data_IF_117369300526
#
_entry.id   IF_117369300526
#
_cell.length_a   1.000
_cell.length_b   1.000
_cell.length_c   1.000
_cell.angle_alpha   90.00
_cell.angle_beta   90.00
_cell.angle_gamma   90.00
#
_symmetry.space_group_name_H-M   'P 1'
#
loop_
_entity.id
_entity.type
_entity.pdbx_description
1 polymer ?
#
# COMPACT_ATOMS: atom_id res chain seq x y z
N UNK A 1 -17.01 26.05 -36.38
CA UNK A 1 -16.78 24.45 -36.99
C UNK A 1 -15.35 24.83 -36.98
N UNK A 2 -14.41 24.35 -36.67
CA UNK A 2 -14.38 22.96 -36.03
C UNK A 2 -13.65 22.79 -34.87
N UNK A 3 -13.78 22.70 -32.97
CA UNK A 3 -12.91 22.08 -32.49
C UNK A 3 -13.26 20.76 -32.36
N UNK A 4 -12.57 19.66 -32.61
CA UNK A 4 -12.70 18.39 -32.68
C UNK A 4 -12.03 18.40 -31.32
N UNK A 5 -13.30 17.71 -30.03
CA UNK A 5 -13.02 17.30 -29.24
C UNK A 5 -12.83 15.81 -29.71
N UNK A 6 -11.68 15.28 -29.69
CA UNK A 6 -10.82 14.17 -29.67
C UNK A 6 -11.18 14.08 -28.22
N UNK A 7 -11.90 12.62 -28.15
CA UNK A 7 -12.17 11.72 -26.64
C UNK A 7 -10.78 10.81 -27.33
N UNK A 8 -9.58 10.99 -26.49
CA UNK A 8 -9.39 9.48 -26.67
C UNK A 8 -8.30 9.30 -25.43
N UNK A 9 -8.72 9.31 -24.44
CA UNK A 9 -7.58 8.82 -22.71
C UNK A 9 -8.41 8.28 -21.65
N UNK A 10 -8.27 6.73 -22.29
CA UNK A 10 -8.71 6.02 -21.06
C UNK A 10 -7.96 4.47 -21.46
N UNK A 11 -8.23 4.61 -22.49
CA UNK A 11 -7.44 2.71 -23.17
C UNK A 11 -5.87 2.68 -23.01
N UNK A 12 -5.43 3.87 -23.66
CA UNK A 12 -3.87 4.36 -23.41
C UNK A 12 -3.25 4.14 -22.09
N UNK A 13 -3.79 4.91 -20.63
CA UNK A 13 -3.29 4.77 -19.74
C UNK A 13 -3.18 3.55 -18.80
N UNK A 14 -4.15 2.18 -19.59
CA UNK A 14 -4.12 0.98 -18.95
C UNK A 14 -2.93 0.33 -18.99
N UNK A 15 -2.29 -0.02 -20.14
CA UNK A 15 -1.44 -0.60 -20.78
C UNK A 15 0.43 -0.06 -20.52
N UNK A 16 0.32 1.28 -20.52
CA UNK A 16 1.79 1.92 -20.61
C UNK A 16 2.23 1.15 -18.86
N UNK A 17 1.99 1.50 -17.98
CA UNK A 17 1.95 0.96 -16.11
C UNK A 17 1.74 -0.44 -16.01
N UNK A 18 1.04 -0.53 -15.86
CA UNK A 18 0.22 -2.08 -15.73
C UNK A 18 1.13 -3.30 -16.59
N UNK A 19 1.18 -3.30 -17.66
CA UNK A 19 1.56 -4.45 -18.54
C UNK A 19 3.70 -4.87 -18.70
N UNK A 20 4.19 -3.42 -17.98
CA UNK A 20 5.86 -3.80 -18.43
C UNK A 20 6.16 -4.44 -17.11
N UNK A 21 5.79 -4.31 -16.01
CA UNK A 21 6.21 -5.84 -14.83
C UNK A 21 4.77 -6.17 -14.31
N UNK A 22 4.38 -7.32 -14.96
CA UNK A 22 3.26 -8.38 -13.71
C UNK A 22 3.55 -8.68 -12.77
N UNK A 23 5.05 -8.84 -11.89
CA UNK A 23 5.78 -8.91 -10.88
C UNK A 23 5.80 -8.16 -10.16
N UNK A 24 5.59 -6.69 -9.96
CA UNK A 24 5.86 -5.97 -9.48
C UNK A 24 5.30 -6.10 -8.33
N UNK A 25 4.06 -6.47 -7.98
CA UNK A 25 3.19 -7.07 -6.72
C UNK A 25 2.80 -8.30 -6.70
N UNK A 26 4.06 -9.04 -6.03
CA UNK A 26 3.45 -10.39 -5.54
C UNK A 26 2.74 -10.95 -4.12
N UNK A 27 2.31 -10.20 -3.36
CA UNK A 27 1.72 -10.56 -2.00
C UNK A 27 1.13 -11.94 -1.95
N UNK A 28 1.05 -12.75 -3.48
CA UNK A 28 0.89 -14.41 -3.33
C UNK A 28 1.52 -15.04 -4.10
N UNK A 29 2.57 -14.94 -4.50
CA UNK A 29 3.82 -15.32 -5.30
C UNK A 29 3.71 -15.21 -6.76
N UNK A 30 4.08 -15.76 -7.73
CA UNK A 30 3.70 -15.83 -8.97
C UNK A 30 3.90 -17.73 -9.77
N UNK A 31 3.37 -17.34 -10.60
CA UNK A 31 4.09 -19.22 -11.38
C UNK A 31 3.86 -20.30 -10.88
N UNK A 32 3.88 -21.54 -10.62
CA UNK A 32 3.29 -22.64 -9.97
C UNK A 32 3.07 -23.22 -8.75
N UNK A 33 3.50 -22.12 -8.27
CA UNK A 33 3.80 -22.03 -6.62
C UNK A 33 2.93 -20.26 -6.42
N UNK A 34 1.64 -20.36 -7.16
CA UNK A 34 1.14 -18.59 -6.64
C UNK A 34 -0.29 -19.53 -5.86
N UNK A 35 -0.51 -18.62 -4.73
CA UNK A 35 -1.56 -19.00 -4.24
C UNK A 35 -3.02 -19.78 -4.21
N UNK A 36 -3.19 -20.77 -4.64
CA UNK A 36 -4.71 -20.94 -4.85
C UNK A 36 -6.00 -20.29 -4.07
N UNK A 37 -5.59 -19.76 -3.27
CA UNK A 37 -6.85 -18.90 -2.18
C UNK A 37 -6.79 -17.35 -3.03
N UNK A 38 -5.52 -17.17 -3.95
CA UNK A 38 -5.82 -15.28 -3.88
C UNK A 38 -6.84 -14.87 -4.39
N UNK A 39 -7.41 -15.39 -5.34
CA UNK A 39 -9.18 -15.17 -5.06
C UNK A 39 -10.01 -14.68 -4.24
N UNK A 40 -9.75 -16.17 -3.28
CA UNK A 40 -10.54 -15.94 -1.96
C UNK A 40 -10.12 -14.67 -1.15
N UNK A 41 -8.89 -14.89 -0.98
CA UNK A 41 -8.35 -13.95 -0.01
C UNK A 41 -8.95 -12.64 -0.39
N UNK A 42 -8.54 -12.02 -1.77
CA UNK A 42 -9.21 -10.77 -2.39
C UNK A 42 -10.72 -10.84 -1.83
N UNK A 43 -11.50 -11.56 -2.14
CA UNK A 43 -12.86 -11.77 -1.78
C UNK A 43 -13.16 -11.03 -0.39
N UNK A 44 -12.75 -11.69 0.45
CA UNK A 44 -12.72 -11.82 1.83
C UNK A 44 -12.20 -10.14 2.42
N UNK A 45 -10.86 -9.57 1.86
CA UNK A 45 -10.31 -8.77 2.65
C UNK A 45 -11.61 -7.62 1.79
N UNK A 46 -11.86 -7.74 0.46
CA UNK A 46 -12.64 -6.39 -0.05
C UNK A 46 -14.15 -6.62 0.43
N UNK A 47 -14.65 -7.93 0.60
CA UNK A 47 -15.75 -7.46 1.50
C UNK A 47 -15.53 -7.05 3.40
N UNK A 48 -14.62 -7.58 3.87
CA UNK A 48 -14.37 -7.30 5.47
C UNK A 48 -14.12 -5.58 4.83
N UNK A 49 -13.50 -4.84 4.27
CA UNK A 49 -12.78 -3.44 3.84
C UNK A 49 -14.45 -2.52 3.54
N UNK A 50 -14.81 -2.98 2.72
CA UNK A 50 -16.27 -2.52 2.94
C UNK A 50 -17.26 -2.73 3.81
N UNK A 51 -17.46 -3.77 4.66
CA UNK A 51 -18.15 -4.20 6.07
C UNK A 51 -17.49 -2.82 6.79
N UNK A 52 -16.13 -2.80 7.10
CA UNK A 52 -15.92 -2.04 8.10
C UNK A 52 -15.48 -0.52 7.85
N UNK A 53 -15.63 -0.25 6.73
CA UNK A 53 -15.59 1.29 6.30
C UNK A 53 -17.29 2.00 6.86
N UNK A 54 -18.15 0.92 6.33
CA UNK A 54 -19.56 1.21 6.52
C UNK A 54 -20.06 1.11 7.67
N UNK A 55 -19.76 0.57 8.52
CA UNK A 55 -19.62 0.27 10.00
C UNK A 55 -19.23 2.06 10.85
N UNK A 56 -18.27 2.18 10.69
CA UNK A 56 -17.39 3.43 11.01
C UNK A 56 -17.16 4.34 10.40
N UNK A 57 -17.64 5.63 11.06
CA UNK A 57 -17.77 6.83 10.78
C UNK A 57 -16.07 7.57 10.52
N UNK A 58 -15.22 7.27 11.43
CA UNK A 58 -14.02 7.75 11.92
C UNK A 58 -12.99 6.81 12.65
N UNK A 59 -11.84 6.84 11.16
CA UNK A 59 -10.00 6.04 12.00
C UNK A 59 -9.27 6.72 12.68
N UNK A 60 -8.46 6.48 13.48
CA UNK A 60 -7.62 7.34 14.02
C UNK A 60 -6.52 6.23 14.52
N UNK A 61 -5.51 6.78 13.90
CA UNK A 61 -4.06 6.09 14.53
C UNK A 61 -3.66 5.84 16.02
N UNK A 62 -4.05 5.05 16.94
CA UNK A 62 -3.35 4.78 18.35
C UNK A 62 -2.35 4.70 18.58
N UNK A 63 -1.31 6.30 19.25
CA UNK A 63 0.18 5.99 18.90
C UNK A 63 0.93 5.45 20.28
N UNK A 64 -0.39 4.77 21.05
CA UNK A 64 -0.10 4.78 22.61
C UNK A 64 -0.24 3.15 22.06
N UNK A 65 -0.52 2.42 21.04
CA UNK A 65 -0.37 0.95 20.79
C UNK A 65 0.56 0.69 19.97
N UNK A 66 0.95 1.70 19.50
CA UNK A 66 2.17 1.67 18.31
C UNK A 66 3.61 1.47 19.22
N UNK A 67 4.65 0.21 18.49
CA UNK A 67 5.70 0.28 19.18
C UNK A 67 6.54 0.94 18.40
N UNK A 68 7.25 1.27 19.60
CA UNK A 68 8.77 2.36 19.50
C UNK A 68 9.57 2.31 18.05
N UNK A 69 10.18 0.99 17.79
CA UNK A 69 10.69 0.44 16.71
C UNK A 69 10.16 0.88 15.24
N UNK A 70 8.32 0.60 15.35
CA UNK A 70 7.52 1.72 14.02
C UNK A 70 7.93 2.89 13.77
N UNK A 71 7.87 3.88 14.95
CA UNK A 71 7.93 5.56 14.81
C UNK A 71 9.20 5.65 14.30
N UNK A 72 8.75 7.01 13.87
CA UNK A 72 9.89 7.65 12.62
C UNK A 72 11.26 8.09 13.75
N UNK A 73 12.15 8.08 13.60
CA UNK A 73 13.65 8.05 13.96
C UNK A 73 13.54 9.35 14.26
N UNK A 74 14.43 9.60 15.98
CA UNK A 74 14.20 11.57 15.89
C UNK A 74 14.93 11.98 15.02
N UNK A 75 15.59 11.62 14.11
CA UNK A 75 16.88 11.95 13.55
C UNK A 75 15.89 13.26 12.06
N UNK A 76 14.85 12.30 11.44
CA UNK A 76 13.54 12.69 11.05
C UNK A 76 13.34 14.14 11.38
N UNK A 77 13.19 14.61 12.47
CA UNK A 77 12.48 15.82 12.93
C UNK A 77 13.71 16.70 12.81
N UNK A 78 14.84 16.58 12.68
CA UNK A 78 16.24 17.52 12.72
C UNK A 78 16.83 17.93 11.51
N UNK A 79 16.71 17.09 10.67
CA UNK A 79 17.56 16.57 9.40
C UNK A 79 16.87 15.99 8.31
N UNK A 80 15.83 15.24 8.62
CA UNK A 80 14.63 14.57 7.49
C UNK A 80 14.11 15.81 6.65
N UNK A 81 13.99 15.11 5.48
CA UNK A 81 13.10 15.84 4.15
C UNK A 81 11.59 16.11 5.04
N UNK A 82 10.61 16.99 4.23
CA UNK A 82 9.58 17.56 4.72
C UNK A 82 9.09 16.13 4.29
N UNK A 83 8.79 15.16 3.49
CA UNK A 83 8.04 14.20 3.88
C UNK A 83 8.10 13.82 4.54
N UNK A 84 9.66 13.37 5.29
CA UNK A 84 10.02 12.26 6.72
C UNK A 84 9.66 13.35 8.19
N UNK A 85 9.88 14.26 7.95
CA UNK A 85 8.96 14.96 9.05
C UNK A 85 7.39 15.05 9.49
N UNK A 86 6.78 14.51 8.57
CA UNK A 86 5.35 14.77 8.03
C UNK A 86 5.10 12.96 8.73
N UNK A 87 5.94 12.24 8.48
CA UNK A 87 5.50 10.18 9.00
C UNK A 87 5.40 9.75 10.01
N UNK A 88 4.17 9.40 10.40
CA UNK A 88 4.35 8.77 11.66
C UNK A 88 4.53 7.56 11.70
N UNK A 89 4.79 6.58 10.53
CA UNK A 89 5.12 4.97 10.66
C UNK A 89 6.42 5.24 9.89
N UNK A 90 7.60 4.39 10.08
CA UNK A 90 8.75 3.78 9.24
C UNK A 90 8.24 2.21 8.32
N UNK A 91 8.56 2.45 7.09
CA UNK A 91 8.33 1.47 6.19
C UNK A 91 9.40 0.88 5.69
N UNK A 92 9.53 -0.42 6.02
CA UNK A 92 10.79 -1.71 5.38
C UNK A 92 10.32 -2.74 4.08
N UNK A 93 11.20 -2.79 3.67
CA UNK A 93 10.89 -3.33 2.27
C UNK A 93 11.86 -4.85 2.86
N UNK A 94 11.26 -6.36 2.45
CA UNK A 94 11.67 -7.04 2.27
C UNK A 94 11.20 -8.13 1.01
N UNK A 95 10.67 -8.71 0.96
CA UNK A 95 9.61 -9.28 -0.08
C UNK A 95 8.52 -8.29 -0.58
N UNK A 96 7.94 -7.90 0.44
CA UNK A 96 7.00 -6.61 0.39
C UNK A 96 6.96 -5.46 1.25
N UNK A 97 7.14 -4.23 0.65
CA UNK A 97 7.03 -3.32 1.82
C UNK A 97 6.06 -3.19 3.15
N UNK A 98 6.43 -3.01 3.65
CA UNK A 98 5.53 -3.35 5.14
C UNK A 98 5.63 -2.24 6.04
N UNK A 99 5.07 -1.58 7.42
CA UNK A 99 5.55 -1.07 8.19
C UNK A 99 6.11 -1.60 9.15
N UNK A 100 7.24 -1.21 9.66
CA UNK A 100 7.67 -1.34 10.60
C UNK A 100 7.13 -1.89 12.11
N UNK A 101 7.56 -2.81 12.70
CA UNK A 101 6.30 -2.87 13.89
C UNK A 101 7.31 -4.23 14.05
N UNK A 102 7.21 -4.47 15.92
CA UNK A 102 7.82 -5.15 16.83
C UNK A 102 8.59 -5.80 16.07
N UNK A 103 9.90 -6.42 16.21
CA UNK A 103 10.29 -7.74 15.99
C UNK A 103 10.42 -8.47 14.88
N UNK A 104 12.04 -8.18 14.06
CA UNK A 104 12.47 -9.20 13.97
C UNK A 104 14.24 -8.84 14.72
N UNK A 105 14.45 -8.70 15.76
CA UNK A 105 15.87 -9.00 16.10
C UNK A 105 15.82 -10.84 16.37
N UNK A 106 16.53 -11.37 15.15
CA UNK A 106 16.99 -12.64 14.93
C UNK A 106 18.32 -12.33 13.78
#
# INVERSE_FOLDING_TARGET
MNSTRTGSSTSACRNTYLAPNPFILLPFNAGPRICLGQQFAYQESSFFLIRLLQRFSAFRLAPDAQPEESKPPRSWQESGTEMQKREKITFGTSLTMYAKGVGTDG
#
